data_IF_029977024895
#
_entry.id   IF_029977024895
#
_cell.length_a   1.000
_cell.length_b   1.000
_cell.length_c   1.000
_cell.angle_alpha   90.00
_cell.angle_beta   90.00
_cell.angle_gamma   90.00
#
_symmetry.space_group_name_H-M   'P 1'
#
loop_
_entity.id
_entity.type
_entity.pdbx_description
1 polymer ?
#
# COMPACT_ATOMS: atom_id res chain seq x y z
N UNK A 1 -11.08 -29.06 -10.81
CA UNK A 1 -11.35 -27.60 -9.88
C UNK A 1 -9.88 -27.21 -8.79
N UNK A 2 -9.88 -28.37 -7.77
CA UNK A 2 -9.29 -28.21 -6.66
C UNK A 2 -7.75 -28.33 -6.80
N UNK A 3 -7.10 -29.47 -7.74
CA UNK A 3 -5.96 -29.59 -7.91
C UNK A 3 -5.07 -28.96 -9.06
N UNK A 4 -6.41 -27.91 -10.18
CA UNK A 4 -5.67 -27.17 -11.04
C UNK A 4 -5.48 -25.67 -10.46
N UNK A 5 -6.07 -25.35 -9.40
CA UNK A 5 -5.87 -24.18 -8.58
C UNK A 5 -4.58 -24.08 -7.80
N UNK A 6 -4.57 -25.61 -6.81
CA UNK A 6 -3.33 -25.77 -6.53
C UNK A 6 -2.09 -25.70 -6.98
N UNK A 7 -1.77 -26.62 -8.57
CA UNK A 7 -0.66 -26.33 -9.19
C UNK A 7 -0.73 -24.89 -9.96
N UNK A 8 -1.30 -23.98 -9.60
CA UNK A 8 -1.75 -22.65 -10.21
C UNK A 8 -0.81 -21.77 -9.18
N UNK A 9 -1.36 -21.97 -7.78
CA UNK A 9 -0.47 -21.46 -7.21
C UNK A 9 0.87 -21.36 -6.41
N UNK A 10 1.20 -22.92 -6.83
CA UNK A 10 2.30 -23.67 -6.92
C UNK A 10 3.44 -22.89 -7.92
N UNK A 11 2.61 -22.55 -8.91
CA UNK A 11 3.83 -21.86 -10.45
C UNK A 11 3.78 -20.72 -9.93
N UNK A 12 2.47 -19.35 -8.86
CA UNK A 12 2.55 -18.49 -8.87
C UNK A 12 3.69 -18.16 -7.60
N UNK A 13 3.67 -19.18 -6.65
CA UNK A 13 4.82 -18.91 -5.27
C UNK A 13 6.48 -19.18 -5.79
N UNK A 14 6.52 -20.23 -6.74
CA UNK A 14 7.76 -20.40 -7.63
C UNK A 14 8.36 -19.29 -8.26
N UNK A 15 7.48 -18.43 -9.21
CA UNK A 15 7.60 -17.09 -9.90
C UNK A 15 8.35 -15.97 -8.74
N UNK A 16 7.45 -15.84 -7.90
CA UNK A 16 7.33 -14.99 -6.99
C UNK A 16 8.99 -15.32 -6.19
N UNK A 17 9.25 -16.63 -5.72
CA UNK A 17 10.72 -17.19 -5.39
C UNK A 17 12.01 -16.69 -6.14
N UNK A 18 11.60 -16.82 -7.79
CA UNK A 18 12.72 -16.61 -8.59
C UNK A 18 12.97 -15.29 -8.60
N UNK A 19 11.59 -14.44 -8.62
CA UNK A 19 12.02 -12.74 -8.39
C UNK A 19 12.65 -12.04 -7.39
N UNK A 20 12.56 -12.75 -6.14
CA UNK A 20 13.34 -12.13 -5.00
C UNK A 20 14.62 -12.62 -5.23
N UNK A 21 14.77 -13.88 -5.51
CA UNK A 21 16.70 -14.49 -5.93
C UNK A 21 17.26 -13.71 -6.64
N UNK A 22 16.65 -12.98 -7.75
CA UNK A 22 16.92 -12.06 -8.69
C UNK A 22 17.19 -10.48 -7.93
N UNK A 23 16.27 -10.07 -7.34
CA UNK A 23 16.11 -8.90 -6.75
C UNK A 23 17.81 -9.01 -5.68
N UNK A 24 17.65 -9.85 -5.40
CA UNK A 24 18.87 -9.88 -4.23
C UNK A 24 20.25 -9.84 -4.93
N UNK A 25 20.35 -11.00 -6.16
CA UNK A 25 21.45 -11.09 -6.14
C UNK A 25 22.25 -9.50 -6.74
N UNK A 26 20.77 -8.99 -7.93
CA UNK A 26 21.15 -7.66 -7.83
C UNK A 26 21.59 -6.53 -6.84
N UNK A 27 20.95 -6.94 -6.27
CA UNK A 27 21.63 -5.55 -4.82
C UNK A 27 22.99 -6.08 -4.04
N UNK A 28 23.40 -7.18 -4.46
CA UNK A 28 24.94 -8.38 -3.57
C UNK A 28 25.37 -7.97 -4.88
N UNK A 29 25.20 -7.87 -5.91
CA UNK A 29 26.37 -7.18 -7.50
C UNK A 29 26.33 -5.64 -7.23
N UNK A 30 25.84 -4.81 -6.92
CA UNK A 30 25.79 -3.71 -6.31
C UNK A 30 26.91 -3.27 -5.28
N UNK A 31 26.31 -4.03 -4.33
CA UNK A 31 27.36 -3.88 -3.27
C UNK A 31 28.44 -4.58 -3.33
N UNK A 32 28.85 -5.29 -4.28
CA UNK A 32 30.36 -5.77 -4.78
C UNK A 32 30.93 -5.06 -5.50
N UNK A 33 30.31 -4.31 -6.49
CA UNK A 33 30.86 -3.19 -7.54
C UNK A 33 31.22 -2.13 -7.07
N UNK A 34 29.90 -2.11 -6.06
CA UNK A 34 30.06 -0.05 -5.64
C UNK A 34 31.45 -0.01 -4.57
N UNK A 35 32.34 0.97 -5.11
CA UNK A 35 33.38 1.18 -4.44
C UNK A 35 32.80 2.44 -3.29
N UNK A 36 33.48 2.10 -1.85
CA UNK A 36 32.81 2.95 -0.59
C UNK A 36 33.36 3.81 -0.35
N UNK A 37 34.08 4.68 -1.22
CA UNK A 37 34.38 6.07 -1.14
C UNK A 37 33.54 7.09 -1.16
N UNK A 38 33.02 7.26 0.24
CA UNK A 38 31.49 7.83 0.61
C UNK A 38 32.52 9.04 0.92
N UNK A 39 32.56 10.30 0.83
CA UNK A 39 32.80 11.50 1.26
C UNK A 39 31.36 11.94 2.22
N UNK A 40 32.45 12.45 3.44
CA UNK A 40 31.00 12.93 4.54
C UNK A 40 30.20 13.84 4.34
N UNK A 41 30.29 14.31 3.01
CA UNK A 41 29.07 15.71 2.33
C UNK A 41 28.45 14.87 1.55
N UNK A 42 28.49 13.52 1.03
CA UNK A 42 27.76 12.90 -0.11
C UNK A 42 26.52 12.24 1.05
N UNK A 43 27.22 12.27 2.25
CA UNK A 43 26.06 11.41 3.17
C UNK A 43 25.49 12.03 4.35
N UNK A 44 25.14 13.64 3.79
CA UNK A 44 24.42 14.34 4.64
C UNK A 44 23.00 14.65 3.60
N UNK A 45 22.01 14.29 4.29
CA UNK A 45 20.59 14.59 3.37
C UNK A 45 20.40 15.38 2.76
N UNK A 46 20.41 16.18 1.29
CA UNK A 46 20.02 16.96 0.18
C UNK A 46 19.48 18.58 1.36
N UNK A 47 19.67 19.21 1.80
CA UNK A 47 19.16 20.03 2.80
C UNK A 47 20.54 21.49 2.33
N UNK A 48 20.60 22.15 1.86
CA UNK A 48 21.80 23.07 1.52
C UNK A 48 22.16 23.66 2.61
N UNK A 49 23.20 23.46 3.05
CA UNK A 49 24.02 23.53 4.42
C UNK A 49 23.02 23.33 5.82
N UNK A 50 22.41 22.91 5.65
CA UNK A 50 21.13 22.97 7.08
C UNK A 50 21.57 21.43 7.66
N UNK A 51 21.35 21.48 9.15
CA UNK A 51 21.25 20.15 9.82
C UNK A 51 20.35 19.59 9.88
N UNK A 52 20.25 18.65 9.39
CA UNK A 52 18.65 17.92 9.42
C UNK A 52 17.94 18.25 10.66
N UNK A 53 17.05 18.93 10.75
CA UNK A 53 16.11 19.24 12.00
C UNK A 53 15.42 18.09 12.44
N UNK A 54 16.03 17.38 13.73
CA UNK A 54 15.94 16.38 14.71
C UNK A 54 14.46 16.77 15.55
N UNK A 55 13.52 17.00 14.79
CA UNK A 55 12.29 16.97 15.38
C UNK A 55 11.63 15.76 15.31
N UNK A 56 11.98 15.04 15.91
CA UNK A 56 11.43 13.63 15.95
C UNK A 56 9.47 13.52 16.63
N UNK A 57 8.97 14.64 16.45
CA UNK A 57 7.51 14.65 16.06
C UNK A 57 7.75 15.72 14.78
N UNK A 58 7.82 15.74 13.73
CA UNK A 58 6.94 16.92 12.58
C UNK A 58 5.96 15.61 12.70
N UNK A 59 4.74 16.95 13.09
CA UNK A 59 3.63 16.60 12.77
C UNK A 59 2.56 16.19 11.60
N UNK A 60 2.94 14.73 11.46
CA UNK A 60 2.46 13.51 10.59
C UNK A 60 1.27 14.27 10.13
N UNK A 61 1.01 14.70 8.92
CA UNK A 61 -0.54 15.59 8.41
C UNK A 61 -1.83 14.34 8.59
N UNK A 62 -2.33 15.38 9.48
CA UNK A 62 -3.76 14.50 9.46
C UNK A 62 -4.62 13.93 8.48
N UNK A 63 -4.36 14.70 7.05
CA UNK A 63 -4.60 13.87 5.95
C UNK A 63 -4.26 12.28 5.16
N UNK A 64 -3.26 11.83 5.51
CA UNK A 64 -2.09 11.07 5.04
C UNK A 64 -2.68 10.08 6.02
N UNK A 65 -3.50 10.47 7.07
CA UNK A 65 -4.40 9.69 8.27
C UNK A 65 -5.17 9.47 8.43
N UNK A 66 -5.92 10.54 7.86
CA UNK A 66 -7.30 9.63 7.42
C UNK A 66 -7.44 8.97 6.17
N UNK A 67 -7.34 8.74 4.86
CA UNK A 67 -6.85 8.20 3.69
C UNK A 67 -6.82 7.04 4.09
N UNK A 68 -6.04 6.63 5.28
CA UNK A 68 -5.56 5.27 5.65
C UNK A 68 -6.49 4.64 6.25
N UNK A 69 -7.45 5.35 7.06
CA UNK A 69 -8.49 4.90 7.40
C UNK A 69 -9.80 4.47 6.21
N UNK A 70 -9.91 5.76 5.39
CA UNK A 70 -11.01 5.10 4.71
C UNK A 70 -10.74 4.20 3.70
N UNK A 71 -9.33 3.94 3.07
CA UNK A 71 -8.44 2.57 2.70
C UNK A 71 -9.27 1.55 3.14
N UNK A 72 -8.92 1.46 4.65
CA UNK A 72 -8.72 0.05 5.09
C UNK A 72 -10.38 -0.34 5.73
N UNK A 73 -11.29 0.55 5.50
CA UNK A 73 -12.72 0.53 5.76
C UNK A 73 -13.37 -0.04 4.51
N UNK A 74 -13.34 0.92 3.45
CA UNK A 74 -13.11 0.42 1.75
C UNK A 74 -13.17 -0.96 1.38
N UNK A 75 -11.53 -1.30 1.95
CA UNK A 75 -11.05 -2.47 1.27
C UNK A 75 -12.22 -3.90 2.32
N UNK A 76 -12.33 -3.39 3.56
CA UNK A 76 -12.80 -4.14 4.27
C UNK A 76 -14.52 -4.33 3.59
N UNK A 77 -15.38 -3.74 2.92
CA UNK A 77 -16.60 -3.57 2.55
C UNK A 77 -16.29 -4.14 0.94
N UNK A 78 -15.20 -4.27 0.71
CA UNK A 78 -15.11 -5.09 -0.50
C UNK A 78 -15.19 -6.69 0.31
N UNK A 79 -14.00 -7.16 0.77
CA UNK A 79 -14.16 -8.44 1.10
C UNK A 79 -15.64 -9.29 1.61
N UNK A 80 -16.61 -8.05 2.28
CA UNK A 80 -17.59 -8.85 2.50
C UNK A 80 -19.00 -8.62 0.89
N UNK A 81 -18.44 -7.92 0.07
CA UNK A 81 -19.28 -7.93 -1.14
C UNK A 81 -18.64 -9.39 -1.50
N UNK A 82 -17.08 -9.69 -1.77
CA UNK A 82 -17.20 -10.51 -2.34
C UNK A 82 -17.32 -12.14 -2.00
N UNK A 83 -17.26 -12.48 -0.89
CA UNK A 83 -17.82 -13.30 0.17
C UNK A 83 -20.05 -13.47 -0.02
N UNK A 84 -20.40 -12.14 0.16
CA UNK A 84 -21.99 -12.53 -0.35
C UNK A 84 -22.41 -12.81 -1.69
N UNK A 85 -21.68 -12.12 -3.10
CA UNK A 85 -21.69 -12.49 -3.94
C UNK A 85 -22.03 -14.04 -4.52
N UNK A 86 -21.83 -14.63 -3.83
CA UNK A 86 -21.98 -16.40 -3.97
C UNK A 86 -23.40 -16.82 -3.95
N UNK A 87 -23.95 -16.29 -2.82
CA UNK A 87 -24.90 -17.19 -1.89
C UNK A 87 -25.79 -16.14 -2.07
N UNK A 88 -25.76 -14.89 -1.20
CA UNK A 88 -26.76 -14.14 -1.22
C UNK A 88 -27.00 -13.05 -2.05
N UNK A 89 -28.09 -13.46 -3.42
CA UNK A 89 -28.41 -12.12 -4.38
C UNK A 89 -29.36 -10.54 -3.64
N UNK A 90 -30.03 -10.56 -2.74
CA UNK A 90 -30.56 -9.98 -2.15
C UNK A 90 -29.66 -9.08 -0.93
N UNK A 91 -29.03 -9.37 0.11
CA UNK A 91 -27.53 -9.26 1.17
C UNK A 91 -26.38 -8.35 0.24
N UNK A 92 -26.11 -8.47 -1.54
CA UNK A 92 -25.81 -8.15 -1.88
C UNK A 92 -25.74 -6.73 -2.53
N UNK A 93 -26.93 -6.51 -2.84
CA UNK A 93 -27.53 -5.49 -3.54
C UNK A 93 -27.88 -4.44 -2.27
N UNK A 94 -27.98 -5.06 -0.79
CA UNK A 94 -27.83 -4.02 0.67
C UNK A 94 -26.46 -3.55 -0.08
N UNK A 95 -25.19 -4.50 0.67
CA UNK A 95 -24.53 -3.88 0.49
C UNK A 95 -23.91 -3.37 -0.53
N UNK A 96 -24.22 -3.23 -1.93
CA UNK A 96 -23.91 -2.61 -2.73
C UNK A 96 -24.35 -0.98 -2.69
N UNK A 97 -25.77 -1.43 -2.13
CA UNK A 97 -26.37 0.73 -2.02
C UNK A 97 -25.72 0.95 -0.26
N UNK A 98 -25.36 0.56 0.43
CA UNK A 98 -24.51 0.61 1.95
C UNK A 98 -22.86 1.17 0.88
N UNK A 99 -22.46 0.34 0.72
CA UNK A 99 -21.09 1.21 -0.47
C UNK A 99 -21.25 2.16 -0.63
N UNK A 100 -21.73 2.82 -1.84
CA UNK A 100 -22.63 3.50 -2.64
C UNK A 100 -22.78 5.22 -1.58
N UNK A 101 -23.48 4.96 -0.39
CA UNK A 101 -23.98 5.77 0.41
C UNK A 101 -22.48 5.91 1.30
N UNK A 102 -22.14 5.41 1.82
CA UNK A 102 -21.13 5.60 2.44
C UNK A 102 -20.24 6.31 1.70
N UNK A 103 -19.32 6.21 0.73
CA UNK A 103 -18.45 7.31 -0.48
C UNK A 103 -19.60 8.10 -0.58
N UNK A 104 -20.69 8.63 -0.88
CA UNK A 104 -21.70 9.64 -1.16
C UNK A 104 -21.47 10.77 0.02
N UNK A 105 -21.92 10.02 1.26
CA UNK A 105 -21.57 10.76 2.53
C UNK A 105 -20.10 11.28 2.60
N UNK A 106 -19.19 10.60 2.23
CA UNK A 106 -17.40 11.17 2.52
C UNK A 106 -17.62 12.12 1.66
N UNK A 107 -17.87 12.08 -0.16
CA UNK A 107 -17.82 13.45 -0.46
C UNK A 107 -18.62 15.05 -0.47
N UNK A 108 -20.02 14.32 0.74
CA UNK A 108 -20.49 15.79 0.78
C UNK A 108 -19.78 16.37 2.18
N UNK A 109 -19.13 15.81 2.75
CA UNK A 109 -18.24 16.16 4.00
C UNK A 109 -17.54 16.98 3.74
N UNK A 110 -17.14 16.95 1.63
CA UNK A 110 -15.77 18.02 1.90
C UNK A 110 -14.03 17.25 2.41
N UNK A 111 -14.27 15.90 2.89
CA UNK A 111 -13.39 14.95 3.93
C UNK A 111 -11.99 15.27 2.88
N UNK A 112 -11.84 15.21 1.52
CA UNK A 112 -11.01 15.42 0.77
C UNK A 112 -10.49 16.62 0.06
N UNK A 113 -10.83 17.72 1.31
CA UNK A 113 -10.30 19.61 0.59
C UNK A 113 -8.71 19.28 0.95
N UNK A 114 -8.30 19.31 0.16
CA UNK A 114 -6.60 19.59 0.08
C UNK A 114 -6.59 21.06 -0.27
N UNK A 115 -6.91 21.95 0.91
CA UNK A 115 -6.79 23.61 0.97
C UNK A 115 -5.42 23.18 2.16
N UNK A 116 -4.25 23.95 1.70
CA UNK A 116 -2.92 23.67 2.30
C UNK A 116 -3.26 24.76 3.91
#
# INVERSE_FOLDING_TARGET
MQYTFSKQCLMLVKLLVYIFILIMIVVLLNFLICENNQLYTELKPFECGFEPMYWSHSKLSIHFFKIGIIFILFDLELLLLLFTMVKFLILTWCIMIFIFFSIWVEYFIKGFNWTV
#
